data_IF_898953202390
#
_entry.id   IF_898953202390
#
_cell.length_a   1.000
_cell.length_b   1.000
_cell.length_c   1.000
_cell.angle_alpha   90.00
_cell.angle_beta   90.00
_cell.angle_gamma   90.00
#
_symmetry.space_group_name_H-M   'P 1'
#
loop_
_entity.id
_entity.type
_entity.pdbx_description
1 polymer ?
#
# COMPACT_ATOMS: atom_id res chain seq x y z
N UNK A 1 0.01 18.43 20.73
CA UNK A 1 -0.75 20.41 20.18
C UNK A 1 -2.09 20.04 20.03
N UNK A 2 -2.20 21.26 20.58
CA UNK A 2 -3.98 21.08 20.37
C UNK A 2 -3.93 22.64 19.62
N UNK A 3 -5.54 22.83 18.78
CA UNK A 3 -5.72 23.66 17.50
C UNK A 3 -7.19 23.97 17.74
N UNK A 4 -7.92 25.05 18.20
CA UNK A 4 -9.73 25.06 18.46
C UNK A 4 -9.78 26.39 19.62
N UNK A 5 -11.10 26.25 20.04
CA UNK A 5 -11.32 27.12 20.44
C UNK A 5 -11.22 26.73 21.92
N UNK A 6 -10.94 27.83 22.71
CA UNK A 6 -10.58 28.13 24.35
C UNK A 6 -11.93 28.80 24.75
N UNK A 7 -11.64 28.64 26.45
CA UNK A 7 -13.12 29.08 27.17
C UNK A 7 -12.18 28.62 28.64
N UNK A 8 -12.69 30.10 29.43
CA UNK A 8 -11.99 29.78 30.79
C UNK A 8 -11.00 29.17 30.97
N UNK A 9 -9.76 29.29 30.28
CA UNK A 9 -8.68 28.69 30.29
C UNK A 9 -8.50 27.25 29.99
N UNK A 10 -9.56 26.34 29.53
CA UNK A 10 -10.21 25.17 29.03
C UNK A 10 -10.22 24.98 27.31
N UNK A 11 -10.00 23.45 27.16
CA UNK A 11 -9.98 23.64 25.98
C UNK A 11 -11.76 23.27 25.66
N UNK A 12 -12.79 23.92 24.88
CA UNK A 12 -13.64 24.43 24.59
C UNK A 12 -14.33 24.48 23.58
N UNK A 13 -16.08 23.50 22.75
CA UNK A 13 -16.33 23.40 21.66
C UNK A 13 -15.16 22.80 20.60
N UNK A 14 -15.24 23.41 19.67
CA UNK A 14 -14.83 22.43 18.22
C UNK A 14 -13.31 22.60 18.00
N UNK A 15 -12.49 21.44 18.65
CA UNK A 15 -10.61 21.16 18.00
C UNK A 15 -10.49 19.95 17.56
N UNK A 16 -8.95 20.67 17.23
CA UNK A 16 -8.53 19.96 16.82
C UNK A 16 -7.49 19.24 18.09
N UNK A 17 -6.91 17.81 18.08
CA UNK A 17 -6.26 17.85 19.25
C UNK A 17 -5.00 16.38 18.86
N UNK A 18 -3.74 16.93 18.30
CA UNK A 18 -2.72 15.82 17.64
C UNK A 18 -2.33 15.48 19.29
N UNK A 19 -2.05 13.99 19.29
CA UNK A 19 -1.44 13.39 20.67
C UNK A 19 -0.51 12.57 19.12
N UNK A 20 0.55 12.17 20.09
CA UNK A 20 1.83 11.13 19.73
C UNK A 20 1.12 10.09 18.62
N UNK A 21 0.30 9.27 19.33
CA UNK A 21 -0.74 8.36 18.74
C UNK A 21 -1.50 8.56 17.65
N UNK A 22 -1.92 9.45 17.32
CA UNK A 22 -3.51 9.95 16.82
C UNK A 22 -3.78 10.94 16.91
N UNK A 23 -4.60 11.62 16.08
CA UNK A 23 -5.12 12.86 16.44
C UNK A 23 -6.67 12.93 16.39
N UNK A 24 -7.52 13.73 17.20
CA UNK A 24 -8.93 13.75 17.46
C UNK A 24 -9.00 14.82 16.64
N UNK A 25 -10.69 15.09 16.29
CA UNK A 25 -10.88 16.27 15.80
C UNK A 25 -12.21 15.98 16.09
N UNK A 26 -13.01 17.22 16.59
CA UNK A 26 -14.42 16.96 17.31
C UNK A 26 -14.97 18.00 18.29
N UNK A 27 -15.35 17.72 19.22
CA UNK A 27 -15.93 18.33 19.66
C UNK A 27 -15.02 18.41 21.61
N UNK A 28 -14.77 19.65 22.31
CA UNK A 28 -14.02 19.48 23.67
C UNK A 28 -15.37 19.75 24.48
N UNK A 29 -15.20 19.49 25.73
CA UNK A 29 -15.82 20.43 26.77
C UNK A 29 -15.44 20.09 28.21
N UNK A 30 -14.91 21.31 29.07
CA UNK A 30 -13.82 21.05 30.14
C UNK A 30 -12.21 20.07 30.19
N UNK A 31 -11.95 20.58 28.82
CA UNK A 31 -10.54 19.98 28.55
C UNK A 31 -10.45 18.34 27.70
N UNK A 32 -11.10 17.86 28.03
CA UNK A 32 -12.10 16.73 27.49
C UNK A 32 -13.10 16.37 26.43
N UNK A 33 -12.13 15.31 25.33
CA UNK A 33 -13.01 15.09 23.99
C UNK A 33 -14.61 14.67 24.67
N UNK A 34 -15.55 15.31 23.64
CA UNK A 34 -17.21 15.86 24.25
C UNK A 34 -17.55 15.70 22.39
N UNK A 35 -18.62 15.17 22.72
CA UNK A 35 -20.06 15.36 21.98
C UNK A 35 -19.77 14.37 20.44
N UNK A 36 -19.54 14.73 18.83
CA UNK A 36 -19.33 13.98 17.57
C UNK A 36 -17.77 14.27 17.80
N UNK A 37 -17.09 13.11 17.32
CA UNK A 37 -15.57 13.35 16.69
C UNK A 37 -15.22 12.43 16.42
N UNK A 38 -13.80 12.64 15.77
CA UNK A 38 -13.43 11.07 14.84
C UNK A 38 -11.90 11.28 15.43
N UNK A 39 -11.70 10.42 15.15
CA UNK A 39 -10.22 9.69 16.44
C UNK A 39 -9.41 8.86 15.22
N UNK A 40 -8.26 9.39 14.47
CA UNK A 40 -7.36 9.13 13.53
C UNK A 40 -6.35 8.32 13.88
N UNK A 41 -5.82 7.05 13.76
CA UNK A 41 -4.92 6.22 14.91
C UNK A 41 -3.98 6.67 13.55
N UNK A 42 -2.28 6.97 14.62
CA UNK A 42 -1.24 6.82 13.67
C UNK A 42 -1.22 5.41 12.88
N UNK A 43 -1.13 4.48 14.12
CA UNK A 43 -0.98 2.92 13.78
C UNK A 43 -2.04 2.26 13.76
N UNK A 44 -1.75 0.42 13.03
CA UNK A 44 -3.19 -0.48 13.76
C UNK A 44 -4.03 -0.51 12.25
N UNK A 45 -4.68 -1.94 12.80
CA UNK A 45 -5.98 -2.19 11.58
C UNK A 45 -6.96 -1.06 11.39
N UNK A 46 -7.17 0.15 12.21
CA UNK A 46 -8.21 1.25 12.99
C UNK A 46 -7.65 2.19 11.70
N UNK A 47 -8.04 2.87 11.00
CA UNK A 47 -7.16 4.66 10.18
C UNK A 47 -8.34 5.42 11.34
N UNK A 48 -9.32 5.43 10.89
CA UNK A 48 -10.12 6.41 11.50
C UNK A 48 -11.50 5.73 12.71
N UNK A 49 -11.91 6.61 13.99
CA UNK A 49 -13.17 6.14 14.24
C UNK A 49 -13.74 7.00 14.36
N UNK A 50 -15.08 7.25 13.78
CA UNK A 50 -15.95 8.26 14.01
C UNK A 50 -17.30 7.76 15.12
N UNK A 51 -17.49 8.78 15.87
CA UNK A 51 -18.78 8.68 16.56
C UNK A 51 -19.04 9.34 17.72
N UNK A 52 -19.62 9.11 19.01
CA UNK A 52 -19.67 10.38 19.71
C UNK A 52 -19.18 10.04 20.85
N UNK A 53 -18.26 10.80 22.06
CA UNK A 53 -17.02 11.19 22.49
C UNK A 53 -17.89 11.57 23.88
N UNK A 54 -17.69 11.38 25.39
CA UNK A 54 -18.53 11.93 26.19
C UNK A 54 -16.54 11.13 27.31
N UNK A 55 -17.03 12.56 27.63
CA UNK A 55 -15.17 12.71 29.38
C UNK A 55 -13.95 12.27 28.40
N UNK A 56 -13.87 12.17 27.37
CA UNK A 56 -12.46 11.20 26.69
C UNK A 56 -12.50 9.65 26.20
N UNK A 57 -13.89 9.38 26.36
CA UNK A 57 -14.11 8.00 26.10
C UNK A 57 -15.62 8.11 24.88
N UNK A 58 -15.08 6.96 24.10
CA UNK A 58 -16.00 6.33 23.38
C UNK A 58 -17.69 5.97 23.68
N UNK A 59 -18.83 6.89 23.11
CA UNK A 59 -19.83 6.84 23.87
C UNK A 59 -20.82 6.57 22.70
N UNK A 60 -21.57 5.52 22.98
CA UNK A 60 -22.79 4.83 21.89
C UNK A 60 -22.01 4.60 20.79
N UNK A 61 -22.56 4.34 19.55
CA UNK A 61 -22.52 3.88 18.57
C UNK A 61 -20.76 4.31 17.61
N UNK A 62 -19.80 3.68 17.01
CA UNK A 62 -18.89 3.88 16.12
C UNK A 62 -19.07 3.37 14.88
N UNK A 63 -18.42 4.32 13.90
CA UNK A 63 -17.76 3.36 12.54
C UNK A 63 -16.29 3.84 12.59
N UNK A 64 -15.87 2.57 12.58
CA UNK A 64 -14.75 2.73 12.52
C UNK A 64 -14.07 2.03 10.87
N UNK A 65 -13.28 3.30 10.60
CA UNK A 65 -12.95 2.57 9.15
C UNK A 65 -11.29 1.92 9.57
N UNK A 66 -11.27 0.67 8.34
CA UNK A 66 -9.71 -0.12 8.45
C UNK A 66 -9.01 0.47 7.47
N UNK A 67 -7.74 0.06 7.72
CA UNK A 67 -7.18 0.05 6.96
C UNK A 67 -6.60 -1.40 6.14
N UNK A 68 -7.40 -1.02 4.38
CA UNK A 68 -7.39 -2.65 3.95
C UNK A 68 -6.08 -2.83 3.08
N UNK A 69 -5.52 -3.44 2.99
CA UNK A 69 -4.26 -3.91 2.39
C UNK A 69 -4.34 -4.68 0.97
N UNK A 70 -4.80 -4.14 0.16
CA UNK A 70 -4.79 -4.88 -1.14
C UNK A 70 -3.54 -5.01 -1.89
N UNK A 71 -2.80 -6.27 -1.05
CA UNK A 71 -1.80 -6.88 -1.87
C UNK A 71 -1.70 -7.89 -2.28
N UNK A 72 -2.24 -8.84 -3.50
CA UNK A 72 -2.34 -10.04 -3.47
C UNK A 72 -1.04 -10.06 -4.62
N UNK A 73 -0.06 -10.71 -4.28
CA UNK A 73 1.08 -10.37 -5.50
C UNK A 73 0.62 -12.27 -6.09
N UNK A 74 0.62 -12.23 -7.26
CA UNK A 74 0.43 -13.11 -8.22
C UNK A 74 1.27 -14.27 -7.77
N UNK A 75 0.43 -15.56 -7.58
CA UNK A 75 1.76 -16.57 -7.51
C UNK A 75 1.87 -16.93 -9.39
N UNK A 76 2.76 -17.42 -9.75
CA UNK A 76 3.41 -17.40 -10.89
C UNK A 76 3.34 -19.04 -11.28
N UNK A 77 2.38 -19.11 -11.54
CA UNK A 77 1.52 -20.89 -12.10
C UNK A 77 3.40 -21.20 -12.82
N UNK A 78 4.16 -22.41 -12.03
CA UNK A 78 5.01 -22.99 -12.51
C UNK A 78 4.86 -23.36 -13.78
N UNK A 79 5.59 -22.79 -14.88
CA UNK A 79 5.35 -23.60 -16.26
C UNK A 79 5.72 -25.23 -15.87
N UNK A 80 5.18 -25.60 -15.95
CA UNK A 80 5.49 -27.25 -16.57
C UNK A 80 5.61 -27.02 -18.22
N UNK A 81 6.65 -27.32 -18.49
CA UNK A 81 6.69 -27.37 -19.66
C UNK A 81 6.87 -28.68 -20.06
N UNK A 82 5.45 -29.05 -20.66
CA UNK A 82 5.42 -30.31 -21.40
C UNK A 82 6.60 -30.79 -22.43
N UNK A 83 7.50 -31.71 -22.07
CA UNK A 83 8.60 -32.48 -22.81
C UNK A 83 7.73 -33.02 -23.80
N UNK A 84 7.22 -32.62 -24.73
CA UNK A 84 6.84 -33.48 -25.71
C UNK A 84 7.73 -33.86 -26.67
N UNK A 85 8.50 -35.17 -25.64
CA UNK A 85 9.48 -36.17 -27.01
C UNK A 85 8.42 -36.85 -27.84
N UNK A 86 8.92 -36.54 -29.30
CA UNK A 86 9.14 -37.48 -30.68
C UNK A 86 9.46 -37.18 -31.84
N UNK A 87 10.56 -37.36 -32.39
CA UNK A 87 10.70 -38.09 -34.03
C UNK A 87 10.41 -36.88 -34.49
N UNK A 88 11.52 -37.04 -35.76
CA UNK A 88 12.19 -38.13 -36.90
C UNK A 88 13.80 -37.64 -36.80
N UNK A 89 14.71 -38.63 -36.96
CA UNK A 89 15.57 -38.63 -38.57
C UNK A 89 15.06 -39.38 -39.84
N UNK A 90 15.42 -38.05 -41.17
CA UNK A 90 16.15 -38.79 -42.16
C UNK A 90 17.41 -38.75 -42.42
N UNK A 91 18.15 -39.30 -42.38
CA UNK A 91 19.39 -39.32 -43.51
C UNK A 91 18.89 -39.05 -44.77
N UNK A 92 19.43 -38.51 -45.56
CA UNK A 92 20.50 -39.29 -46.71
C UNK A 92 21.76 -38.48 -47.52
N UNK A 93 22.80 -39.31 -47.75
CA UNK A 93 24.10 -38.41 -48.19
C UNK A 93 23.64 -37.66 -49.46
N UNK A 94 23.95 -36.61 -49.40
CA UNK A 94 25.30 -36.68 -50.64
C UNK A 94 26.19 -34.98 -50.42
N UNK A 95 27.27 -35.10 -51.22
CA UNK A 95 28.40 -34.06 -51.11
C UNK A 95 27.74 -32.84 -51.80
N UNK A 96 28.63 -31.98 -51.33
CA UNK A 96 29.67 -31.01 -52.19
C UNK A 96 30.34 -29.55 -51.98
N UNK A 97 31.15 -29.52 -51.51
CA UNK A 97 32.33 -28.61 -51.55
C UNK A 97 32.23 -27.24 -52.11
N UNK A 98 32.59 -26.10 -51.83
CA UNK A 98 32.90 -25.35 -52.96
C UNK A 98 32.91 -23.86 -51.60
N UNK A 99 34.00 -23.82 -50.79
CA UNK A 99 34.93 -22.31 -51.15
C UNK A 99 34.16 -21.12 -51.36
N UNK A 100 34.04 -19.99 -50.24
CA UNK A 100 33.88 -19.04 -50.25
C UNK A 100 34.32 -18.53 -48.86
N UNK A 101 36.10 -17.75 -48.60
CA UNK A 101 36.90 -17.88 -47.60
C UNK A 101 35.83 -16.21 -46.76
N UNK A 102 36.31 -16.32 -45.33
CA UNK A 102 35.87 -15.13 -44.03
C UNK A 102 37.28 -14.23 -44.48
N UNK A 103 36.78 -13.30 -43.34
CA UNK A 103 36.33 -12.12 -42.68
C UNK A 103 36.61 -10.44 -43.73
N UNK A 104 36.30 -9.75 -43.26
CA UNK A 104 36.85 -8.13 -43.00
C UNK A 104 35.80 -7.02 -41.77
N UNK A 105 36.16 -6.92 -41.06
CA UNK A 105 36.46 -5.25 -40.19
C UNK A 105 35.39 -4.87 -40.03
N UNK A 106 35.28 -4.89 -38.51
CA UNK A 106 35.29 -3.82 -37.29
C UNK A 106 34.41 -2.98 -37.45
N UNK A 107 33.66 -2.69 -35.74
CA UNK A 107 33.62 -1.63 -35.31
C UNK A 107 33.13 -0.51 -35.57
N UNK A 108 32.10 0.19 -35.22
CA UNK A 108 31.57 1.04 -34.42
C UNK A 108 30.68 0.92 -33.63
N UNK A 109 31.38 1.18 -32.34
CA UNK A 109 30.78 1.66 -31.05
C UNK A 109 30.06 2.55 -30.96
N UNK A 110 29.44 3.55 -30.97
CA UNK A 110 29.45 5.05 -30.73
C UNK A 110 29.26 4.99 -28.87
N UNK A 111 29.81 5.78 -28.28
CA UNK A 111 30.16 6.46 -27.19
C UNK A 111 30.48 5.15 -26.11
#
# INVERSE_FOLDING_TARGET
VYDGKWKMECKDGKGIMKYHNGEYQGEFSKNKMHGKGTYSYASGDILKSIGEWKEGKKFGFFEDVVRVSKQVYYDIDEVRSDSKVKRETPSDDEDTDINASPPRRSKRRNV
#
